data_IF_999049502303
#
_entry.id   IF_999049502303
#
_cell.length_a   1.000
_cell.length_b   1.000
_cell.length_c   1.000
_cell.angle_alpha   90.00
_cell.angle_beta   90.00
_cell.angle_gamma   90.00
#
_symmetry.space_group_name_H-M   'P 1'
#
loop_
_entity.id
_entity.type
_entity.pdbx_description
1 polymer ?
#
# COMPACT_ATOMS: atom_id res chain seq x y z
N UNK A 1 -6.74 13.71 -13.91
CA UNK A 1 -7.65 14.61 -13.02
C UNK A 1 -8.63 14.09 -12.11
N UNK A 2 -9.30 13.91 -13.27
CA UNK A 2 -10.71 12.96 -12.44
C UNK A 2 -10.27 12.06 -11.79
N UNK A 3 -9.32 10.94 -12.38
CA UNK A 3 -8.82 9.49 -11.42
C UNK A 3 -8.56 9.87 -9.94
N UNK A 4 -7.67 11.00 -10.35
CA UNK A 4 -6.82 11.52 -9.02
C UNK A 4 -7.40 12.05 -8.11
N UNK A 5 -8.52 12.56 -8.12
CA UNK A 5 -9.56 12.60 -7.06
C UNK A 5 -10.65 11.27 -6.52
N UNK A 6 -10.60 10.29 -7.42
CA UNK A 6 -11.41 8.96 -6.98
C UNK A 6 -10.58 7.97 -6.15
N UNK A 7 -9.47 8.29 -6.35
CA UNK A 7 -8.45 7.31 -5.46
C UNK A 7 -8.29 7.89 -4.61
N UNK A 8 -7.91 9.18 -4.25
CA UNK A 8 -7.43 10.15 -3.31
C UNK A 8 -8.80 10.20 -2.11
N UNK A 9 -10.39 9.91 -2.86
CA UNK A 9 -11.49 10.54 -1.68
C UNK A 9 -11.63 8.97 -1.71
N UNK A 10 -11.23 7.89 -1.99
CA UNK A 10 -11.65 6.68 -1.46
C UNK A 10 -10.42 6.31 -0.16
N UNK A 11 -9.18 6.60 -0.53
CA UNK A 11 -8.46 6.69 0.44
C UNK A 11 -8.75 7.90 1.72
N UNK A 12 -9.07 8.91 1.74
CA UNK A 12 -10.32 9.49 2.59
C UNK A 12 -11.44 9.17 3.10
N UNK A 13 -12.24 8.49 2.71
CA UNK A 13 -13.87 7.90 2.69
C UNK A 13 -13.06 6.44 3.99
N UNK A 14 -12.37 5.86 3.95
CA UNK A 14 -11.81 4.84 4.88
C UNK A 14 -11.17 5.03 6.05
N UNK A 15 -10.87 6.41 6.72
CA UNK A 15 -9.87 6.89 7.16
C UNK A 15 -11.19 8.11 8.53
N UNK A 16 -12.14 7.09 8.96
CA UNK A 16 -12.74 7.43 10.24
C UNK A 16 -11.79 7.27 10.91
N UNK A 17 -11.73 8.68 11.53
CA UNK A 17 -10.74 8.96 12.90
C UNK A 17 -12.08 8.89 13.91
N UNK A 18 -12.67 7.94 15.07
CA UNK A 18 -12.92 8.69 16.34
C UNK A 18 -12.04 8.33 16.90
N UNK A 19 -11.81 9.85 17.98
CA UNK A 19 -11.79 9.77 19.36
C UNK A 19 -10.54 9.45 19.98
N UNK A 20 -9.92 10.65 20.91
CA UNK A 20 -9.23 10.00 21.59
C UNK A 20 -8.36 8.84 22.81
N UNK A 21 -8.24 7.60 22.28
CA UNK A 21 -7.46 6.53 23.17
C UNK A 21 -6.19 5.93 22.54
N UNK A 22 -5.59 5.95 23.46
CA UNK A 22 -3.79 5.59 23.19
C UNK A 22 -3.91 4.46 22.00
N UNK A 23 -3.65 5.11 20.53
CA UNK A 23 -3.30 4.25 19.43
C UNK A 23 -1.81 3.31 20.22
N UNK A 24 -2.28 2.10 20.11
CA UNK A 24 -1.04 1.02 20.51
C UNK A 24 0.26 1.47 19.23
N UNK A 25 0.69 2.51 19.08
CA UNK A 25 2.04 2.05 18.16
C UNK A 25 2.89 1.11 17.66
N UNK A 26 3.03 0.51 17.05
CA UNK A 26 2.46 0.81 15.23
C UNK A 26 1.59 0.49 14.86
N UNK A 27 -0.07 1.00 14.40
CA UNK A 27 -0.54 0.15 13.90
C UNK A 27 -0.24 -0.36 11.89
N UNK A 28 0.70 -1.24 11.88
CA UNK A 28 0.30 -1.47 10.63
C UNK A 28 -0.40 -0.69 9.70
N UNK A 29 -0.34 -0.11 8.46
CA UNK A 29 -0.77 0.51 7.55
C UNK A 29 -1.03 0.09 6.44
N UNK A 30 -1.40 -0.50 5.46
CA UNK A 30 -1.32 -1.50 4.18
C UNK A 30 -2.71 -1.09 3.25
N UNK A 31 -2.06 -1.34 2.03
CA UNK A 31 -3.07 -0.66 0.60
C UNK A 31 -3.32 -2.43 0.40
N UNK A 32 -4.72 -2.53 0.02
CA UNK A 32 -4.80 -3.84 -0.49
C UNK A 32 -6.09 -3.75 -1.78
N UNK A 33 -5.86 -3.98 -2.68
CA UNK A 33 -6.92 -4.04 -4.12
C UNK A 33 -6.88 -5.81 -4.43
N UNK A 34 -8.29 -6.10 -3.71
CA UNK A 34 -8.40 -7.18 -4.38
C UNK A 34 -8.38 -7.56 -5.85
N UNK A 35 -8.10 -8.90 -6.13
CA UNK A 35 -7.80 -9.64 -7.46
C UNK A 35 -7.61 -10.81 -7.65
N UNK A 36 -7.89 -11.43 -8.67
CA UNK A 36 -7.23 -12.77 -9.08
C UNK A 36 -5.60 -13.05 -9.46
N UNK A 37 -4.45 -12.01 -9.39
CA UNK A 37 -3.36 -11.75 -9.02
C UNK A 37 -3.03 -10.35 -8.25
N UNK A 38 -2.18 -11.25 -7.50
CA UNK A 38 -1.99 -9.84 -6.52
C UNK A 38 -0.31 -9.95 -6.16
N UNK A 39 -0.07 -8.09 -6.53
CA UNK A 39 1.05 -7.90 -6.93
C UNK A 39 1.79 -7.47 -5.17
N UNK A 40 2.68 -7.52 -4.88
CA UNK A 40 3.48 -7.11 -3.47
C UNK A 40 3.98 -5.99 -3.97
N UNK A 41 4.03 -5.23 -2.73
CA UNK A 41 4.50 -3.50 -2.84
C UNK A 41 5.14 -2.93 -1.52
N UNK A 42 6.28 -2.85 -1.79
CA UNK A 42 7.16 -1.79 -0.69
C UNK A 42 7.09 -0.57 -1.28
N UNK A 43 6.88 0.45 -0.80
CA UNK A 43 6.65 1.81 -1.10
C UNK A 43 7.57 2.42 0.47
N UNK A 44 8.10 3.26 0.05
CA UNK A 44 8.55 4.07 0.88
C UNK A 44 7.80 5.46 0.69
N UNK A 45 6.80 4.96 1.88
CA UNK A 45 5.62 6.33 2.17
C UNK A 45 6.31 7.42 2.97
N UNK A 46 6.77 6.96 4.12
CA UNK A 46 7.35 7.60 5.40
C UNK A 46 8.93 7.48 5.28
N UNK A 47 9.43 8.59 5.57
CA UNK A 47 11.13 8.65 5.26
C UNK A 47 11.31 7.66 6.68
N UNK A 48 13.15 7.58 6.49
CA UNK A 48 13.67 6.93 7.80
C UNK A 48 13.34 8.07 9.13
N UNK A 49 13.55 7.13 10.07
CA UNK A 49 13.68 8.75 11.30
C UNK A 49 14.18 7.25 12.53
N UNK A 50 15.56 7.96 12.91
CA UNK A 50 16.05 6.37 14.34
C UNK A 50 15.42 6.42 15.53
N UNK A 51 14.63 7.42 16.10
CA UNK A 51 13.94 7.01 17.33
C UNK A 51 12.65 6.63 17.29
N UNK A 52 11.74 6.28 16.43
CA UNK A 52 10.63 6.23 15.90
C UNK A 52 10.49 4.86 14.60
N UNK A 53 9.46 4.15 14.79
CA UNK A 53 9.37 3.14 13.35
C UNK A 53 9.68 3.63 12.38
N UNK A 54 8.84 4.91 12.22
CA UNK A 54 8.34 5.33 10.72
C UNK A 54 8.73 7.21 10.55
N UNK A 55 9.33 8.06 9.95
CA UNK A 55 9.84 9.88 10.23
C UNK A 55 8.04 10.15 9.32
N UNK A 56 8.59 11.65 8.94
CA UNK A 56 7.40 12.09 7.87
C UNK A 56 7.05 11.30 6.73
N UNK A 57 5.53 11.81 6.19
CA UNK A 57 5.47 11.44 4.79
C UNK A 57 6.18 11.85 4.21
N UNK A 58 6.45 10.96 2.96
CA UNK A 58 7.66 11.47 1.32
C UNK A 58 6.46 11.54 0.29
N UNK A 59 5.98 12.94 0.40
CA UNK A 59 4.83 13.44 -0.67
C UNK A 59 5.25 12.47 -2.39
N UNK A 60 6.31 13.21 -2.72
CA UNK A 60 7.04 12.76 -4.20
C UNK A 60 7.69 11.21 -4.43
N UNK A 61 8.67 11.13 -3.12
CA UNK A 61 9.20 9.66 -3.29
C UNK A 61 8.01 8.08 -2.96
N UNK A 62 7.17 8.92 -2.02
CA UNK A 62 6.16 7.69 -1.26
C UNK A 62 5.06 7.91 -1.98
N UNK A 63 4.19 8.47 -1.70
CA UNK A 63 3.02 8.92 -1.99
C UNK A 63 2.79 8.68 -3.49
N UNK A 64 3.77 9.60 -4.27
CA UNK A 64 3.43 9.02 -6.13
C UNK A 64 3.90 7.90 -6.21
N UNK A 65 4.77 7.61 -5.78
CA UNK A 65 5.17 6.35 -6.18
C UNK A 65 3.79 5.07 -5.66
N UNK A 66 3.17 5.05 -4.75
CA UNK A 66 2.20 4.10 -4.46
C UNK A 66 0.74 4.54 -5.25
N UNK A 67 0.65 5.49 -5.96
CA UNK A 67 -0.54 6.21 -6.32
C UNK A 67 -0.16 5.73 -8.17
N UNK A 68 1.19 5.76 -8.25
CA UNK A 68 1.43 5.66 -9.28
C UNK A 68 1.03 4.24 -10.10
N UNK A 69 1.51 3.49 -8.93
CA UNK A 69 1.10 1.80 -9.08
C UNK A 69 -0.72 1.48 -8.87
N UNK A 70 -0.83 2.26 -7.59
CA UNK A 70 -2.67 2.04 -8.16
C UNK A 70 -3.23 2.53 -9.54
N UNK A 71 -2.54 3.47 -9.58
CA UNK A 71 -3.51 4.21 -11.48
C UNK A 71 -3.09 3.04 -12.07
N UNK A 72 -1.64 2.36 -12.43
CA UNK A 72 -1.85 1.79 -13.11
C UNK A 72 -2.51 -0.11 -13.45
N UNK A 73 -2.58 -0.04 -12.01
CA UNK A 73 -3.72 -0.95 -12.01
C UNK A 73 -4.88 -0.63 -12.63
N UNK A 74 -5.40 0.20 -12.53
CA UNK A 74 -6.59 0.94 -12.89
C UNK A 74 -6.57 0.93 -14.44
N UNK A 75 -5.67 1.37 -14.60
CA UNK A 75 -5.34 1.41 -16.21
C UNK A 75 -5.18 -0.25 -17.11
N UNK A 76 -4.20 -1.05 -16.07
CA UNK A 76 -4.51 -1.93 -16.70
C UNK A 76 -6.31 -3.23 -16.43
N UNK A 77 -6.55 -3.46 -15.53
CA UNK A 77 -8.30 -3.48 -15.06
C UNK A 77 -8.99 -2.81 -16.31
N UNK A 78 -8.90 -1.74 -16.47
CA UNK A 78 -10.29 -1.27 -17.53
C UNK A 78 -9.59 -1.24 -18.91
N UNK A 79 -8.41 -2.18 -19.77
CA UNK A 79 -8.64 -2.45 -20.89
C UNK A 79 -8.48 -4.14 -20.76
N UNK A 80 -9.62 -4.45 -21.54
CA UNK A 80 -9.31 -6.21 -21.07
C UNK A 80 -8.61 -6.79 -22.48
N UNK A 81 -8.48 -5.74 -23.55
CA UNK A 81 -7.66 -6.56 -24.66
C UNK A 81 -6.10 -6.24 -24.34
N UNK A 82 -5.53 -5.49 -23.02
CA UNK A 82 -4.22 -5.97 -22.89
C UNK A 82 -4.08 -7.44 -21.66
N UNK A 83 -4.77 -7.54 -20.86
CA UNK A 83 -4.93 -8.74 -20.13
C UNK A 83 -6.30 -9.55 -20.32
N UNK A 84 -6.71 -10.36 -20.71
CA UNK A 84 -7.85 -11.06 -20.92
C UNK A 84 -8.08 -12.07 -19.56
N UNK A 85 -9.19 -11.67 -19.20
CA UNK A 85 -10.01 -12.50 -17.88
C UNK A 85 -9.05 -12.92 -16.54
N UNK A 86 -8.42 -11.52 -16.41
CA UNK A 86 -7.46 -11.90 -15.05
C UNK A 86 -7.82 -10.11 -14.52
N UNK A 87 -7.80 -10.17 -13.47
CA UNK A 87 -8.11 -8.92 -12.51
C UNK A 87 -6.62 -8.81 -11.94
N UNK A 88 -5.80 -8.09 -11.76
CA UNK A 88 -4.72 -7.62 -11.21
C UNK A 88 -4.86 -7.07 -9.84
N UNK A 89 -5.06 -7.62 -8.60
CA UNK A 89 -5.04 -6.32 -7.42
C UNK A 89 -3.75 -5.84 -7.05
N UNK A 90 -3.34 -5.83 -5.38
CA UNK A 90 -2.10 -5.66 -4.58
C UNK A 90 -2.38 -5.37 -3.55
N UNK A 91 -1.14 -5.92 -2.72
CA UNK A 91 -1.05 -5.34 -1.61
C UNK A 91 0.42 -4.99 -1.24
N UNK A 92 0.35 -3.54 -0.36
CA UNK A 92 1.31 -2.82 -0.67
C UNK A 92 1.98 -2.21 1.09
N UNK A 93 2.58 -2.25 0.95
CA UNK A 93 3.27 -2.10 2.45
C UNK A 93 4.49 -1.06 2.68
N UNK A 94 4.71 -0.36 3.70
CA UNK A 94 5.24 0.74 3.75
C UNK A 94 6.67 -0.14 5.00
N UNK A 95 8.00 0.46 3.92
CA UNK A 95 9.36 0.02 4.69
C UNK A 95 10.01 1.39 5.17
N UNK A 96 9.55 2.83 4.98
CA UNK A 96 9.08 3.94 6.16
C UNK A 96 11.63 3.96 5.95
N UNK A 97 11.90 3.54 4.52
CA UNK A 97 13.45 3.76 4.18
C UNK A 97 14.30 3.15 4.80
N UNK A 98 14.06 1.62 6.07
CA UNK A 98 14.57 1.10 6.54
C UNK A 98 15.02 -0.56 6.24
N UNK A 99 15.91 -1.01 5.76
CA UNK A 99 16.03 -2.02 5.33
C UNK A 99 16.06 -3.25 6.33
N UNK A 100 15.57 -3.65 7.93
CA UNK A 100 15.31 -4.10 8.39
C UNK A 100 13.97 -4.07 8.52
N UNK A 101 13.25 -2.73 8.63
CA UNK A 101 11.89 -2.84 8.85
C UNK A 101 11.10 -3.15 7.35
N UNK A 102 11.59 -2.74 6.26
CA UNK A 102 11.10 -3.46 4.84
C UNK A 102 11.53 -5.06 4.95
N UNK A 103 12.56 -5.69 5.22
CA UNK A 103 12.08 -7.06 5.44
C UNK A 103 11.29 -8.03 5.92
N UNK A 104 11.01 -7.28 7.44
CA UNK A 104 9.76 -7.44 8.27
C UNK A 104 8.54 -7.27 7.89
N UNK A 105 8.29 -6.51 6.68
CA UNK A 105 7.11 -6.50 5.65
C UNK A 105 7.30 -7.79 4.58
N UNK A 106 8.64 -7.75 3.76
CA UNK A 106 8.61 -8.26 3.10
C UNK A 106 8.06 -10.05 3.21
N UNK A 107 8.54 -10.11 4.35
CA UNK A 107 8.33 -11.67 4.99
C UNK A 107 7.05 -11.79 5.34
N UNK A 108 5.83 -10.53 5.62
CA UNK A 108 4.51 -10.26 5.34
C UNK A 108 4.06 -11.31 3.57
N UNK A 109 4.55 -10.86 2.94
CA UNK A 109 4.53 -11.53 1.61
C UNK A 109 4.24 -13.30 1.35
N UNK A 110 5.35 -13.80 2.53
CA UNK A 110 5.74 -14.68 2.32
C UNK A 110 4.97 -16.10 3.38
N UNK A 111 4.45 -15.24 4.36
CA UNK A 111 3.79 -16.09 5.68
C UNK A 111 2.27 -16.31 5.05
N UNK A 112 1.53 -15.46 4.13
CA UNK A 112 0.15 -15.61 3.63
C UNK A 112 0.34 -17.26 2.91
N UNK A 113 1.45 -17.75 2.41
CA UNK A 113 1.59 -18.74 1.40
C UNK A 113 1.92 -19.80 2.69
N UNK A 114 2.39 -19.83 3.85
CA UNK A 114 2.45 -20.67 4.83
C UNK A 114 1.11 -21.32 5.79
N UNK A 115 0.11 -20.49 5.86
CA UNK A 115 -0.90 -20.59 6.60
C UNK A 115 -2.62 -21.59 5.57
N UNK A 116 -1.76 -21.37 4.77
CA UNK A 116 -3.09 -22.40 3.49
C UNK A 116 -2.67 -24.04 3.46
N UNK A 117 -2.74 -24.45 4.59
CA UNK A 117 -2.35 -25.88 4.87
C UNK A 117 -3.23 -26.50 5.90
#
# INVERSE_FOLDING_TARGET
>A
IKALLKSFRSLIEAVQVNEPGEIPWPVKKEAEVSGDIILGGLMMVHEREDTVTCGPIMPQGGIQALETMLYTLDVLNSAPDKIPNVTIGAHILDDCDKDTYGLEMAVDFIKGRINRV
#
